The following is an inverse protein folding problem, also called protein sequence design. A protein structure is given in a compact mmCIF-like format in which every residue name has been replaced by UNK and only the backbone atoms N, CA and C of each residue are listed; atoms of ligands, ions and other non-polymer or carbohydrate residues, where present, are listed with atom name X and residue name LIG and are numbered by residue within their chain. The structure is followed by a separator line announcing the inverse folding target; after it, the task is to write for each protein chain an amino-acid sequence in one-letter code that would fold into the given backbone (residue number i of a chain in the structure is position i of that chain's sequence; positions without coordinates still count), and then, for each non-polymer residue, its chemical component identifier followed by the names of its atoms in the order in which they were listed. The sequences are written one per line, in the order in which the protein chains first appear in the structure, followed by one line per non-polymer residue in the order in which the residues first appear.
data_IF_926391182566
#
_entry.id   IF_926391182566
#
_cell.length_a   1.000
_cell.length_b   1.000
_cell.length_c   1.000
_cell.angle_alpha   90.00
_cell.angle_beta   90.00
_cell.angle_gamma   90.00
#
_symmetry.space_group_name_H-M   'P 1'
#
loop_
_entity.id
_entity.type
_entity.pdbx_description
1 polymer ?
#
# COMPACT_ATOMS: atom_id res chain seq x y z
N UNK A 1 38.28 -4.43 -6.08
CA UNK A 1 36.88 -3.78 -6.66
C UNK A 1 36.56 -2.82 -5.92
N UNK A 2 36.58 -1.51 -6.69
CA UNK A 2 35.86 -0.08 -5.76
C UNK A 2 34.44 -0.17 -5.35
N UNK A 3 34.34 -0.04 -4.28
CA UNK A 3 32.96 0.00 -3.65
C UNK A 3 32.03 1.20 -4.97
N UNK A 4 31.08 -0.04 -4.93
CA UNK A 4 29.68 0.49 -5.48
C UNK A 4 29.41 2.16 -4.91
N UNK A 5 28.94 3.10 -5.32
CA UNK A 5 28.61 4.00 -4.83
C UNK A 5 27.26 3.92 -4.66
N UNK A 6 27.17 4.10 -3.31
CA UNK A 6 25.14 4.45 -2.57
C UNK A 6 24.39 5.03 -3.53
N UNK A 7 23.20 4.46 -4.18
CA UNK A 7 22.34 4.84 -4.30
C UNK A 7 20.72 4.62 -4.07
N UNK A 8 19.80 5.60 -4.02
CA UNK A 8 18.64 5.13 -3.39
C UNK A 8 18.21 3.83 -4.46
N UNK A 9 18.11 4.20 -5.69
CA UNK A 9 17.90 2.94 -6.74
C UNK A 9 18.27 1.43 -6.23
N UNK A 10 19.73 1.28 -6.06
CA UNK A 10 20.55 0.26 -5.68
C UNK A 10 20.06 -0.18 -4.43
N UNK A 11 19.52 0.62 -3.31
CA UNK A 11 18.95 0.37 -1.78
C UNK A 11 17.78 -0.17 -1.93
N UNK A 12 16.95 0.21 -2.95
CA UNK A 12 15.36 -0.25 -3.44
C UNK A 12 15.62 -1.26 -4.07
N UNK A 13 16.23 -2.13 -5.32
CA UNK A 13 16.39 -3.01 -5.82
C UNK A 13 17.05 -4.27 -4.84
N UNK A 14 17.89 -3.71 -3.93
CA UNK A 14 18.68 -4.61 -2.61
C UNK A 14 17.02 -5.02 -2.15
N UNK A 15 16.67 -4.18 -1.69
CA UNK A 15 15.33 -4.51 -0.39
C UNK A 15 14.27 -5.24 -1.35
N UNK A 16 14.24 -4.59 -2.74
CA UNK A 16 13.05 -5.98 -3.62
C UNK A 16 13.48 -7.13 -3.34
N UNK A 17 14.58 -7.19 -3.93
CA UNK A 17 15.43 -8.79 -3.87
C UNK A 17 15.33 -9.57 -2.74
N UNK A 18 15.52 -9.09 -1.18
CA UNK A 18 15.40 -9.58 0.08
C UNK A 18 13.94 -9.89 0.50
N UNK A 19 13.15 -9.16 -0.37
CA UNK A 19 11.94 -8.53 0.38
C UNK A 19 10.92 -10.33 -0.84
N UNK A 20 11.66 -10.48 -1.68
CA UNK A 20 10.90 -11.53 -2.78
C UNK A 20 11.42 -13.18 -2.09
N UNK A 21 12.65 -13.30 -1.48
CA UNK A 21 13.13 -14.09 -1.44
C UNK A 21 12.61 -14.67 0.61
N UNK A 22 12.00 -13.74 1.14
CA UNK A 22 11.45 -14.19 2.49
C UNK A 22 10.10 -14.59 2.58
N UNK A 23 9.50 -14.65 1.44
CA UNK A 23 7.53 -15.19 1.34
C UNK A 23 7.84 -16.87 0.87
N UNK A 24 8.51 -17.32 1.02
CA UNK A 24 8.89 -18.76 0.33
C UNK A 24 8.52 -19.71 0.92
N UNK A 25 8.42 -20.03 2.06
CA UNK A 25 8.42 -21.15 3.27
C UNK A 25 6.89 -21.37 3.89
N UNK A 26 6.31 -22.27 3.28
CA UNK A 26 4.78 -22.77 4.13
C UNK A 26 5.56 -23.06 5.26
N UNK A 27 5.06 -22.92 6.25
CA UNK A 27 5.36 -23.32 7.94
C UNK A 27 6.10 -22.55 9.18
N UNK A 28 5.40 -22.34 10.03
CA UNK A 28 5.71 -21.70 11.30
C UNK A 28 5.64 -20.02 11.36
N UNK A 29 5.09 -19.41 12.33
CA UNK A 29 4.88 -18.49 13.18
C UNK A 29 5.20 -17.33 12.76
N UNK A 30 4.10 -16.15 13.10
CA UNK A 30 4.16 -14.77 12.40
C UNK A 30 4.38 -14.44 11.51
N UNK A 31 3.65 -14.53 10.14
CA UNK A 31 4.46 -14.04 8.79
C UNK A 31 4.98 -12.42 8.94
N UNK A 32 6.27 -12.26 9.09
CA UNK A 32 6.57 -10.73 8.72
C UNK A 32 5.54 -10.77 7.18
N UNK A 33 5.11 -9.45 7.36
CA UNK A 33 4.17 -8.96 6.10
C UNK A 33 5.44 -8.60 5.30
N UNK A 34 5.11 -8.93 3.62
CA UNK A 34 5.70 -8.04 2.66
C UNK A 34 6.41 -7.16 3.00
N UNK A 35 6.19 -5.93 3.51
CA UNK A 35 6.40 -4.60 3.25
C UNK A 35 7.40 -4.59 5.03
N UNK A 36 7.44 -5.55 5.61
CA UNK A 36 8.53 -5.29 7.06
C UNK A 36 9.85 -5.82 6.46
N UNK A 37 9.70 -7.16 5.30
CA UNK A 37 10.59 -7.72 4.81
C UNK A 37 11.53 -6.90 3.52
N UNK A 38 10.62 -5.97 3.19
CA UNK A 38 11.03 -4.45 2.58
C UNK A 38 11.51 -3.65 3.28
N UNK A 39 10.68 -3.34 4.53
CA UNK A 39 11.37 -2.32 5.23
C UNK A 39 13.26 -2.68 6.14
N UNK A 40 13.29 -3.65 6.40
CA UNK A 40 14.56 -4.76 6.77
C UNK A 40 15.07 -4.51 5.40
N UNK A 41 14.79 -4.64 4.32
CA UNK A 41 15.65 -4.71 3.22
C UNK A 41 16.40 -3.36 3.13
N UNK A 42 15.70 -2.15 3.22
CA UNK A 42 16.13 -0.58 2.72
C UNK A 42 17.10 -0.69 4.17
N UNK A 43 16.76 -0.77 5.25
CA UNK A 43 17.44 -0.35 6.37
C UNK A 43 19.05 -1.38 6.72
N UNK A 44 18.90 -2.72 6.51
CA UNK A 44 19.89 -3.59 5.76
C UNK A 44 21.33 -2.98 4.90
N UNK A 45 20.31 -2.42 3.97
CA UNK A 45 21.39 -1.86 2.87
C UNK A 45 22.00 -0.83 3.45
N UNK A 46 21.32 0.67 4.10
CA UNK A 46 21.99 1.21 4.86
C UNK A 46 23.00 1.09 5.88
N UNK A 47 22.66 -0.20 6.30
CA UNK A 47 23.20 -0.82 7.53
C UNK A 47 24.92 -1.31 7.40
N UNK A 48 24.75 -1.80 5.79
CA UNK A 48 26.03 -2.44 5.25
C UNK A 48 27.27 -1.60 5.05
N UNK A 49 26.80 -0.19 4.80
CA UNK A 49 27.76 1.05 4.80
C UNK A 49 28.46 1.15 6.28
N UNK A 50 29.43 1.32 6.88
CA UNK A 50 30.09 1.26 7.81
C UNK A 50 30.08 2.33 8.28
N UNK A 51 30.02 3.75 7.62
CA UNK A 51 29.39 4.79 8.23
C UNK A 51 28.03 4.86 8.29
N UNK A 52 27.20 4.88 7.70
CA UNK A 52 26.21 4.25 7.90
C UNK A 52 25.48 3.80 9.15
N UNK A 53 26.16 2.28 9.49
CA UNK A 53 26.41 1.56 10.57
C UNK A 53 26.72 2.27 11.45
N UNK A 54 27.79 3.02 11.67
CA UNK A 54 28.47 3.48 12.75
C UNK A 54 27.50 5.03 13.72
N UNK A 55 26.86 5.61 12.38
CA UNK A 55 25.54 6.66 12.94
C UNK A 55 24.35 6.45 13.39
N UNK A 56 24.02 5.06 13.06
CA UNK A 56 22.87 4.25 13.84
C UNK A 56 23.67 3.81 14.98
N UNK A 57 24.70 3.51 15.27
CA UNK A 57 25.09 2.50 16.32
C UNK A 57 25.18 3.82 17.96
N UNK A 58 25.81 5.25 17.21
CA UNK A 58 25.88 6.14 18.24
C UNK A 58 25.03 6.64 18.25
N UNK A 59 23.93 6.55 17.73
CA UNK A 59 22.97 8.08 17.53
C UNK A 59 21.65 7.13 17.95
N UNK A 60 21.32 5.86 17.80
CA UNK A 60 19.75 5.43 17.64
C UNK A 60 20.26 4.36 19.03
N UNK A 61 21.37 3.12 18.76
CA UNK A 61 21.76 2.47 19.55
C UNK A 61 22.61 3.27 21.24
N UNK A 62 23.00 4.04 21.15
CA UNK A 62 23.85 4.82 22.05
C UNK A 62 24.96 4.15 22.59
N UNK A 63 25.95 3.40 21.38
CA UNK A 63 26.93 2.89 21.81
C UNK A 63 27.71 3.56 21.33
N UNK A 64 29.18 3.69 21.72
CA UNK A 64 30.41 3.97 21.16
C UNK A 64 31.46 2.98 20.25
N UNK A 65 30.97 2.03 20.46
CA UNK A 65 31.88 0.63 19.58
C UNK A 65 31.42 0.89 18.28
N UNK A 66 32.30 0.33 17.48
CA UNK A 66 32.54 -0.17 16.20
C UNK A 66 31.52 -1.84 16.00
N UNK A 67 29.81 -1.78 15.31
CA UNK A 67 29.23 -2.92 14.97
C UNK A 67 29.79 -3.69 13.96
N UNK A 68 29.93 -5.02 14.49
CA UNK A 68 30.02 -5.62 13.00
C UNK A 68 28.88 -5.71 12.17
N UNK A 69 28.93 -6.30 10.95
CA UNK A 69 27.78 -5.85 10.07
C UNK A 69 26.31 -6.25 10.43
N UNK A 70 25.88 -5.91 9.99
CA UNK A 70 24.26 -6.49 10.61
C UNK A 70 23.63 -7.46 9.53
N UNK A 71 23.18 -8.83 10.12
CA UNK A 71 22.88 -9.94 9.65
C UNK A 71 21.32 -9.72 9.60
N UNK A 72 21.13 -10.29 8.61
CA UNK A 72 19.63 -10.88 9.13
C UNK A 72 19.34 -12.28 10.20
N UNK A 73 18.89 -12.33 10.87
CA UNK A 73 19.25 -13.74 12.22
C UNK A 73 18.72 -15.00 11.63
N UNK A 74 19.41 -15.95 11.70
CA UNK A 74 19.05 -17.64 11.28
C UNK A 74 17.59 -17.72 11.73
N UNK A 75 16.65 -18.27 10.98
CA UNK A 75 15.71 -18.73 11.72
C UNK A 75 15.36 -19.84 12.42
N UNK A 76 15.91 -20.07 13.25
CA UNK A 76 15.84 -21.91 13.81
C UNK A 76 14.91 -21.38 14.94
N UNK A 77 14.86 -20.79 15.43
CA UNK A 77 13.98 -20.72 16.97
C UNK A 77 12.54 -19.63 16.87
N UNK A 78 11.73 -19.55 17.96
CA UNK A 78 10.07 -18.89 18.04
C UNK A 78 10.75 -17.37 18.13
N UNK A 79 11.58 -16.80 18.32
CA UNK A 79 12.30 -15.52 17.90
C UNK A 79 13.77 -14.76 17.27
N UNK A 80 13.19 -15.10 16.07
CA UNK A 80 14.80 -14.53 15.82
C UNK A 80 14.76 -13.42 15.30
N UNK A 81 15.50 -11.83 15.71
CA UNK A 81 15.28 -10.47 15.32
C UNK A 81 15.61 -9.94 14.14
N UNK A 82 14.67 -9.14 13.36
CA UNK A 82 15.11 -8.85 12.22
C UNK A 82 16.35 -8.63 11.49
N UNK A 83 17.02 -7.90 12.47
CA UNK A 83 18.50 -7.71 11.94
C UNK A 83 19.45 -7.96 13.34
N UNK A 84 20.82 -8.71 13.18
CA UNK A 84 21.78 -8.59 14.15
C UNK A 84 22.71 -7.95 14.00
N UNK A 85 23.91 -7.31 15.11
CA UNK A 85 25.01 -6.92 14.97
C UNK A 85 25.69 -7.70 16.14
N UNK A 86 26.79 -8.10 15.95
CA UNK A 86 27.24 -8.83 16.61
C UNK A 86 28.66 -7.57 17.75
N UNK A 87 28.44 -7.25 18.55
CA UNK A 87 29.69 -6.39 19.08
C UNK A 87 30.61 -7.01 19.82
N UNK A 88 31.92 -6.26 20.00
CA UNK A 88 33.28 -7.17 20.67
C UNK A 88 32.85 -7.64 21.86
N UNK A 89 32.44 -7.10 22.66
CA UNK A 89 32.25 -7.45 24.26
C UNK A 89 31.46 -8.66 24.36
N UNK A 90 30.68 -9.03 23.32
CA UNK A 90 29.69 -10.41 23.36
C UNK A 90 28.61 -10.06 23.79
N UNK A 91 28.32 -8.61 23.44
CA UNK A 91 26.85 -8.00 23.50
C UNK A 91 26.21 -8.07 21.92
N UNK A 92 25.10 -7.46 21.41
CA UNK A 92 24.57 -7.61 20.41
C UNK A 92 23.61 -6.48 20.11
N UNK A 93 23.79 -5.71 19.06
CA UNK A 93 22.65 -4.99 18.64
C UNK A 93 21.36 -5.41 17.94
N UNK A 94 20.08 -5.76 18.60
CA UNK A 94 19.69 -6.73 17.81
C UNK A 94 18.07 -5.49 17.06
N UNK A 95 17.68 -5.70 16.09
CA UNK A 95 16.81 -4.81 15.58
C UNK A 95 15.26 -5.55 15.06
N UNK A 96 14.16 -4.79 15.91
CA UNK A 96 12.83 -5.64 15.65
C UNK A 96 12.56 -4.11 14.47
N UNK A 97 12.04 -4.77 13.80
CA UNK A 97 10.96 -3.68 12.15
C UNK A 97 9.64 -4.17 12.54
N UNK A 98 8.71 -2.85 12.85
CA UNK A 98 7.29 -2.79 12.09
C UNK A 98 6.90 -1.95 11.58
N UNK A 99 6.12 -1.58 10.50
CA UNK A 99 5.79 -0.96 10.02
C UNK A 99 4.30 -0.76 10.21
N UNK A 100 3.28 -1.56 10.43
CA UNK A 100 2.03 -1.98 11.14
C UNK A 100 1.68 -2.64 12.10
N UNK A 101 0.57 -2.15 12.67
CA UNK A 101 0.51 -3.14 14.31
C UNK A 101 0.82 -2.62 15.54
N UNK A 102 0.43 -2.90 16.52
CA UNK A 102 1.34 -2.20 17.99
C UNK A 102 2.28 -3.77 18.38
N UNK A 103 3.36 -2.87 19.21
CA UNK A 103 4.02 -4.06 19.83
C UNK A 103 3.43 -4.01 21.61
N UNK A 104 3.30 -4.87 21.96
CA UNK A 104 2.98 -4.97 23.66
C UNK A 104 4.34 -5.72 24.04
N UNK A 105 3.92 -5.52 25.39
CA UNK A 105 4.94 -5.88 26.85
C UNK A 105 5.22 -7.27 26.76
N UNK A 106 4.49 -8.34 26.63
CA UNK A 106 4.80 -9.38 26.06
C UNK A 106 5.82 -9.51 25.22
N UNK A 107 5.28 -9.11 23.91
CA UNK A 107 6.76 -9.87 23.14
C UNK A 107 8.10 -8.52 23.13
N UNK A 108 7.90 -7.79 23.79
CA UNK A 108 9.25 -6.71 24.61
C UNK A 108 10.17 -7.49 24.63
N UNK A 109 9.36 -8.17 26.53
CA UNK A 109 10.17 -9.17 27.40
C UNK A 109 10.50 -10.19 27.10
N UNK A 110 9.98 -10.88 26.03
CA UNK A 110 9.91 -12.30 25.16
C UNK A 110 11.62 -11.81 24.56
N UNK A 111 11.82 -10.88 22.97
CA UNK A 111 12.75 -10.27 22.49
C UNK A 111 14.16 -9.90 23.45
N UNK A 112 13.44 -9.31 24.92
CA UNK A 112 14.41 -8.70 25.71
C UNK A 112 15.45 -9.97 26.67
N UNK A 113 14.46 -11.14 26.69
CA UNK A 113 15.34 -12.21 27.23
C UNK A 113 15.98 -13.28 26.18
N UNK A 114 15.59 -12.91 24.94
CA UNK A 114 16.60 -13.36 23.98
C UNK A 114 18.09 -12.28 23.76
N UNK A 115 18.06 -11.45 24.18
CA UNK A 115 19.56 -11.00 24.23
C UNK A 115 20.61 -11.42 25.26
N UNK A 116 21.51 -11.56 24.29
CA UNK A 116 22.78 -11.90 25.78
C UNK A 116 23.04 -11.20 26.65
N UNK A 117 23.28 -11.35 27.83
CA UNK A 117 23.05 -10.67 29.06
C UNK A 117 24.94 -9.79 29.28
N UNK A 118 25.11 -9.16 27.98
CA UNK A 118 25.60 -7.73 28.31
C UNK A 118 25.00 -6.34 28.33
N UNK A 119 25.83 -5.68 28.74
CA UNK A 119 24.69 -4.39 29.35
C UNK A 119 25.30 -3.28 27.86
N UNK A 120 26.36 -3.58 27.23
CA UNK A 120 26.17 -3.14 25.75
C UNK A 120 25.37 -3.69 24.55
N UNK A 121 24.55 -5.06 25.39
CA UNK A 121 23.26 -5.56 24.15
C UNK A 121 22.18 -4.28 24.27
N UNK A 122 21.76 -3.80 22.88
CA UNK A 122 20.33 -3.29 22.47
C UNK A 122 19.24 -3.84 21.93
N UNK A 123 18.37 -3.86 22.13
CA UNK A 123 17.04 -4.10 22.03
C UNK A 123 16.26 -2.74 20.77
N UNK A 124 16.23 -2.95 19.58
CA UNK A 124 15.80 -1.42 19.28
C UNK A 124 14.91 -1.91 18.44
N UNK A 125 13.52 -1.44 18.89
CA UNK A 125 12.12 -1.58 18.11
C UNK A 125 11.87 -0.16 17.36
N UNK A 126 11.53 -0.77 16.04
CA UNK A 126 11.41 0.67 15.13
C UNK A 126 9.25 0.53 15.09
N UNK A 127 8.65 1.13 14.79
CA UNK A 127 7.54 1.30 14.97
C UNK A 127 6.73 2.33 14.06
N UNK A 128 5.37 2.36 13.66
CA UNK A 128 4.86 3.73 13.23
C UNK A 128 4.84 4.62 14.09
N UNK A 129 4.36 5.94 14.04
CA UNK A 129 3.65 6.68 14.85
C UNK A 129 2.51 6.30 15.47
N UNK A 130 1.19 5.80 14.72
CA UNK A 130 0.05 5.51 14.70
C UNK A 130 0.28 3.95 15.60
N UNK A 131 1.40 3.38 15.63
CA UNK A 131 1.98 2.47 16.64
C UNK A 131 2.31 3.11 18.10
N UNK A 132 1.80 3.66 18.70
CA UNK A 132 1.66 4.19 20.06
C UNK A 132 1.83 2.93 21.16
N UNK A 133 3.36 2.65 21.11
CA UNK A 133 3.63 1.46 21.92
C UNK A 133 2.89 2.40 23.63
N UNK A 134 2.10 2.11 24.19
CA UNK A 134 2.10 2.21 26.05
C UNK A 134 2.94 1.02 26.57
N UNK A 135 4.22 1.41 26.22
CA UNK A 135 5.16 0.32 27.18
C UNK A 135 5.41 0.74 28.89
N UNK A 136 4.93 0.04 29.87
CA UNK A 136 5.25 0.04 31.22
C UNK A 136 7.21 -0.68 30.92
N UNK A 137 7.47 -1.49 30.19
CA UNK A 137 8.85 -1.63 30.44
C UNK A 137 9.94 -0.52 30.58
N UNK A 138 10.80 -0.76 31.69
CA UNK A 138 11.98 0.60 31.85
C UNK A 138 12.97 -0.68 31.87
N UNK A 139 13.74 -0.97 30.70
CA UNK A 139 14.95 -1.43 30.62
C UNK A 139 15.75 -0.89 29.87
N UNK A 140 16.92 -0.62 29.96
CA UNK A 140 17.73 0.49 29.77
C UNK A 140 18.43 0.02 28.27
N UNK A 141 18.38 -1.55 28.24
CA UNK A 141 18.80 -2.18 26.66
C UNK A 141 17.51 -1.46 25.42
N UNK A 142 16.41 -1.36 26.19
CA UNK A 142 15.43 -1.22 25.13
C UNK A 142 15.52 0.07 24.80
N UNK A 143 15.27 0.21 23.18
CA UNK A 143 15.51 1.90 22.15
C UNK A 143 14.11 1.28 21.52
N UNK A 144 12.73 2.02 22.51
CA UNK A 144 11.67 2.05 21.08
C UNK A 144 11.93 3.11 20.85
N UNK A 145 11.66 3.44 19.56
CA UNK A 145 11.50 4.87 18.60
C UNK A 145 10.58 4.56 17.74
N UNK A 146 10.27 5.60 16.97
CA UNK A 146 9.14 5.89 16.05
C UNK A 146 10.17 5.61 14.30
N UNK A 147 9.79 5.56 13.37
CA UNK A 147 10.64 5.82 12.08
C UNK A 147 10.80 7.19 11.80
N UNK A 148 10.14 7.90 11.74
CA UNK A 148 9.91 9.62 11.92
C UNK A 148 11.25 10.01 13.00
N UNK A 149 11.37 9.49 14.12
CA UNK A 149 12.80 10.46 14.90
C UNK A 149 13.28 9.34 14.58
N UNK A 150 13.54 8.01 14.17
CA UNK A 150 14.68 7.34 13.39
C UNK A 150 15.61 8.72 12.48
N UNK A 151 14.41 8.80 11.56
CA UNK A 151 14.79 9.69 10.12
C UNK A 151 15.13 11.11 10.83
N UNK A 152 14.81 11.68 11.06
CA UNK A 152 14.80 12.93 12.24
C UNK A 152 16.25 13.27 12.76
N UNK A 153 16.19 12.15 13.47
CA UNK A 153 17.63 11.87 14.10
C UNK A 153 19.11 12.10 13.18
N UNK A 154 18.61 10.82 12.48
CA UNK A 154 19.73 10.37 11.61
C UNK A 154 19.96 11.48 10.54
N UNK A 155 19.37 11.81 9.85
CA UNK A 155 19.12 12.99 8.46
C UNK A 155 19.93 13.98 9.22
N UNK A 156 19.23 14.80 10.45
CA UNK A 156 20.36 15.97 11.38
C UNK A 156 21.80 15.48 11.99
N UNK A 157 22.21 14.31 11.65
CA UNK A 157 23.75 13.85 12.22
C UNK A 157 24.18 13.04 11.21
N UNK A 158 23.92 12.98 10.21
CA UNK A 158 24.16 12.04 8.92
C UNK A 158 23.88 13.05 7.66
N UNK A 159 24.24 13.99 7.18
CA UNK A 159 23.86 15.09 6.16
C UNK A 159 23.88 14.29 5.30
N UNK A 160 25.15 13.37 5.05
CA UNK A 160 25.96 12.60 4.14
C UNK A 160 24.74 11.94 2.77
N UNK A 161 24.10 11.28 4.08
CA UNK A 161 22.89 9.70 3.85
C UNK A 161 21.56 10.36 4.55
N UNK A 162 21.23 11.55 4.46
CA UNK A 162 19.82 12.53 4.77
C UNK A 162 18.94 11.58 3.78
N UNK A 163 19.03 11.72 2.75
CA UNK A 163 18.12 11.71 1.33
C UNK A 163 17.43 9.56 1.59
N UNK A 164 18.62 8.55 2.57
CA UNK A 164 18.59 7.76 2.79
C UNK A 164 17.50 7.59 4.10
N UNK A 165 18.13 8.09 4.88
CA UNK A 165 17.64 8.41 6.21
C UNK A 165 15.79 8.78 6.45
N UNK A 166 15.77 9.49 5.16
CA UNK A 166 14.61 10.40 4.72
C UNK A 166 13.18 9.12 4.22
N UNK A 167 13.68 8.53 3.17
CA UNK A 167 13.41 7.19 2.18
C UNK A 167 13.15 6.63 3.24
N UNK A 168 13.89 5.86 4.39
CA UNK A 168 13.73 4.98 5.63
C UNK A 168 12.62 5.28 6.33
N UNK A 169 12.62 6.69 6.95
CA UNK A 169 11.33 7.66 7.77
C UNK A 169 9.96 7.10 7.34
N UNK A 170 10.20 7.77 5.61
CA UNK A 170 8.54 8.24 4.63
C UNK A 170 8.19 6.46 4.34
N UNK A 171 9.14 5.13 4.29
CA UNK A 171 8.76 4.12 4.18
C UNK A 171 7.84 3.45 5.07
N UNK A 172 8.64 3.94 6.62
CA UNK A 172 8.45 3.18 7.85
C UNK A 172 6.97 3.86 8.72
N UNK A 173 6.48 5.28 7.94
CA UNK A 173 6.01 6.05 8.33
C UNK A 173 4.61 6.35 8.15
N UNK A 174 4.93 6.26 6.66
CA UNK A 174 3.97 6.21 5.86
C UNK A 174 3.57 4.85 4.76
N UNK A 175 3.73 3.73 5.22
CA UNK A 175 3.03 2.46 5.37
C UNK A 175 1.60 2.89 5.16
N UNK A 176 0.56 3.73 4.55
CA UNK A 176 -0.29 3.07 3.78
C UNK A 176 0.10 2.49 2.86
N UNK A 177 -0.46 1.51 2.38
CA UNK A 177 -0.51 0.50 1.29
C UNK A 177 0.44 0.38 0.02
N UNK A 178 1.68 0.71 0.18
CA UNK A 178 3.03 0.70 -0.88
C UNK A 178 3.37 -0.35 -1.24
N UNK A 179 2.36 -1.17 -1.58
CA UNK A 179 3.18 -2.30 -2.72
C UNK A 179 4.53 -1.78 -3.46
N UNK A 180 5.54 -2.26 -2.76
CA UNK A 180 6.53 -2.46 -3.51
C UNK A 180 6.74 -3.49 -4.24
N UNK A 181 6.20 -3.32 -5.54
CA UNK A 181 6.56 -3.42 -6.88
C UNK A 181 6.89 -2.91 -7.67
N UNK A 182 7.89 -4.18 -8.90
CA UNK A 182 8.41 -3.47 -9.88
C UNK A 182 7.55 -2.70 -10.86
N UNK A 183 7.97 -1.00 -11.51
CA UNK A 183 6.73 -0.91 -11.95
C UNK A 183 6.28 -1.54 -12.97
N UNK A 184 4.93 -1.57 -12.52
CA UNK A 184 3.98 -2.53 -13.42
C UNK A 184 3.89 -2.60 -14.97
N UNK A 185 3.90 -3.01 -16.03
CA UNK A 185 3.80 -2.89 -17.15
C UNK A 185 2.84 -2.81 -17.91
N UNK A 186 2.33 -1.47 -18.45
CA UNK A 186 1.38 -1.12 -18.64
C UNK A 186 0.41 -2.12 -20.05
N UNK A 187 1.23 -3.62 -20.47
CA UNK A 187 1.18 -4.91 -20.95
C UNK A 187 -0.23 -5.80 -20.53
N UNK A 188 -0.07 -5.11 -19.10
CA UNK A 188 -0.87 -6.22 -17.86
C UNK A 188 -2.34 -5.47 -18.56
N UNK A 189 -2.53 -4.51 -19.15
CA UNK A 189 -3.98 -4.09 -19.13
C UNK A 189 -4.52 -4.77 -20.52
N UNK A 190 -3.48 -5.19 -20.85
CA UNK A 190 -4.49 -5.98 -22.29
C UNK A 190 -4.81 -7.45 -21.95
N UNK A 191 -4.67 -8.13 -20.92
CA UNK A 191 -4.05 -9.35 -20.41
C UNK A 191 -6.10 -9.65 -20.19
N UNK A 192 -6.64 -10.36 -20.75
CA UNK A 192 -7.93 -10.94 -20.61
C UNK A 192 -8.37 -11.88 -19.31
N UNK A 193 -7.55 -12.64 -18.55
CA UNK A 193 -7.58 -13.41 -17.39
C UNK A 193 -7.68 -12.14 -16.56
N UNK A 194 -6.89 -11.06 -16.36
CA UNK A 194 -6.79 -9.77 -15.59
C UNK A 194 -7.67 -8.86 -15.51
N UNK A 195 -8.16 -8.68 -17.13
CA UNK A 195 -9.46 -8.26 -16.99
C UNK A 195 -10.87 -8.48 -16.74
N UNK A 196 -11.12 -9.56 -16.97
CA UNK A 196 -11.92 -10.53 -16.31
C UNK A 196 -12.02 -10.38 -14.99
N UNK A 197 -10.91 -10.67 -14.25
CA UNK A 197 -10.40 -10.85 -12.57
C UNK A 197 -10.65 -9.12 -12.00
N UNK A 198 -10.55 -8.23 -12.68
CA UNK A 198 -10.51 -6.98 -12.44
C UNK A 198 -11.99 -6.48 -12.47
N UNK A 199 -12.61 -6.70 -13.47
CA UNK A 199 -14.35 -7.04 -12.89
C UNK A 199 -14.94 -7.61 -12.41
N UNK A 200 -15.05 -9.04 -12.17
CA UNK A 200 -15.22 -9.81 -11.65
C UNK A 200 -15.34 -9.19 -9.65
N UNK A 201 -13.61 -8.10 -9.57
CA UNK A 201 -13.83 -7.91 -8.01
C UNK A 201 -14.67 -6.53 -8.21
N UNK A 202 -14.50 -6.07 -9.04
CA UNK A 202 -15.73 -4.60 -9.10
C UNK A 202 -17.17 -4.87 -9.18
N UNK A 203 -17.02 -5.75 -9.87
CA UNK A 203 -18.85 -6.37 -9.40
C UNK A 203 -19.24 -6.20 -8.17
N UNK A 204 -18.07 -7.39 -7.15
CA UNK A 204 -18.19 -7.95 -5.85
C UNK A 204 -17.74 -6.22 -4.52
N UNK A 205 -17.29 -5.40 -5.64
CA UNK A 205 -16.89 -3.84 -4.49
C UNK A 205 -18.51 -3.20 -5.01
N UNK A 206 -19.59 -3.30 -5.85
CA UNK A 206 -20.61 -2.57 -5.80
C UNK A 206 -21.46 -3.30 -5.11
N UNK A 207 -21.91 -5.04 -5.14
CA UNK A 207 -22.40 -5.48 -4.12
C UNK A 207 -22.56 -4.86 -2.94
N UNK A 208 -20.94 -5.47 -2.44
CA UNK A 208 -20.33 -4.87 -1.01
C UNK A 208 -21.17 -3.38 -0.56
N UNK A 209 -20.58 -2.67 -1.53
CA UNK A 209 -21.31 -0.93 -1.49
C UNK A 209 -22.42 -0.73 -1.23
N UNK A 210 -23.58 -1.37 -2.44
CA UNK A 210 -24.93 -1.66 -2.51
C UNK A 210 -25.81 -2.12 -0.87
N UNK A 211 -24.98 -3.30 -0.54
CA UNK A 211 -25.49 -4.06 0.90
C UNK A 211 -25.14 -3.57 2.13
N UNK A 212 -23.82 -2.94 2.36
CA UNK A 212 -23.84 -2.04 3.30
C UNK A 212 -23.80 -0.88 3.71
N UNK A 213 -23.74 0.14 2.07
CA UNK A 213 -23.98 1.82 2.35
C UNK A 213 -25.14 2.16 1.48
N UNK A 214 -25.62 1.14 0.78
CA UNK A 214 -26.61 1.63 -0.28
C UNK A 214 -26.71 3.05 -0.87
N UNK A 215 -25.17 3.09 -1.58
CA UNK A 215 -25.04 4.27 -2.04
C UNK A 215 -24.03 3.77 -3.38
N UNK A 216 -23.35 4.76 -4.28
CA UNK A 216 -22.51 4.49 -5.27
C UNK A 216 -21.21 4.72 -4.94
N UNK A 217 -20.26 4.33 -5.45
CA UNK A 217 -18.88 4.53 -5.76
C UNK A 217 -18.57 6.22 -5.81
N UNK A 218 -17.23 6.92 -5.00
CA UNK A 218 -16.69 7.89 -5.30
C UNK A 218 -15.01 7.70 -5.51
N UNK A 219 -14.71 8.58 -6.40
CA UNK A 219 -13.13 8.73 -6.02
C UNK A 219 -12.96 9.78 -5.10
N UNK A 220 -12.17 9.35 -4.38
CA UNK A 220 -12.04 10.67 -2.61
C UNK A 220 -10.36 11.02 -2.90
N UNK A 221 -10.01 12.21 -3.15
CA UNK A 221 -8.79 12.84 -3.09
C UNK A 221 -8.57 13.09 -1.50
N UNK A 222 -9.32 13.07 -0.46
CA UNK A 222 -9.58 13.50 1.02
C UNK A 222 -7.90 12.67 1.20
N UNK A 223 -7.25 13.51 2.07
CA UNK A 223 -6.09 13.44 2.73
C UNK A 223 -4.93 12.38 3.42
N UNK A 224 -5.36 11.48 2.93
CA UNK A 224 -4.87 10.24 3.40
C UNK A 224 -3.85 9.32 2.67
N UNK A 225 -3.66 9.83 1.61
CA UNK A 225 -2.83 9.73 0.50
C UNK A 225 -2.60 10.73 -0.61
N UNK A 226 -1.67 10.57 -1.21
CA UNK A 226 -1.37 11.03 -2.73
C UNK A 226 -2.14 11.30 -3.57
N UNK A 227 -2.93 9.61 -3.71
CA UNK A 227 -3.50 9.48 -5.02
C UNK A 227 -4.94 9.27 -4.87
N UNK A 228 -5.60 8.90 -6.10
CA UNK A 228 -6.99 8.24 -6.17
C UNK A 228 -7.83 6.91 -5.47
N UNK A 229 -8.95 7.29 -4.67
CA UNK A 229 -9.55 6.33 -3.43
C UNK A 229 -10.46 5.77 -3.93
N UNK A 230 -11.14 5.05 -4.65
CA UNK A 230 -12.61 4.71 -4.59
C UNK A 230 -13.26 3.90 -3.40
N UNK A 231 -14.16 4.92 -3.15
CA UNK A 231 -14.81 4.53 -2.02
C UNK A 231 -16.33 4.90 -1.88
N UNK A 232 -17.04 4.44 -1.01
CA UNK A 232 -18.52 4.46 -0.72
C UNK A 232 -18.32 4.36 0.88
N UNK A 233 -19.50 5.75 1.05
CA UNK A 233 -19.69 6.45 2.72
C UNK A 233 -18.59 6.59 3.95
N UNK A 234 -17.38 6.53 3.44
CA UNK A 234 -16.32 7.18 4.19
C UNK A 234 -16.30 8.39 4.60
N UNK A 235 -16.61 9.00 6.07
CA UNK A 235 -16.99 10.06 6.23
C UNK A 235 -16.36 10.31 7.78
N UNK A 236 -14.98 11.38 8.07
CA UNK A 236 -14.77 11.43 9.26
C UNK A 236 -14.48 10.33 10.41
N UNK A 237 -14.82 9.96 11.03
CA UNK A 237 -15.54 8.92 12.08
C UNK A 237 -15.92 7.53 11.65
N UNK A 238 -16.84 7.48 10.42
CA UNK A 238 -17.84 6.64 10.18
C UNK A 238 -16.64 5.27 9.44
N UNK A 239 -17.11 4.36 9.51
CA UNK A 239 -16.69 3.27 8.22
C UNK A 239 -17.26 3.23 7.21
N UNK A 240 -16.77 3.14 6.17
CA UNK A 240 -17.19 3.08 4.50
C UNK A 240 -16.37 2.06 3.83
N UNK A 241 -16.53 2.02 2.64
CA UNK A 241 -16.14 0.68 1.88
C UNK A 241 -14.74 1.44 0.79
N UNK A 242 -14.15 0.64 0.55
CA UNK A 242 -12.70 1.19 -0.13
C UNK A 242 -12.43 0.11 -1.31
N UNK A 243 -12.20 -0.01 -2.60
CA UNK A 243 -11.47 -0.81 -2.92
C UNK A 243 -10.09 -0.28 -3.41
N UNK A 244 -9.17 -0.81 -2.78
CA UNK A 244 -7.72 -0.69 -2.24
C UNK A 244 -6.69 -1.76 -2.91
N UNK A 245 -5.79 -1.49 -2.56
CA UNK A 245 -4.87 -2.44 -3.09
C UNK A 245 -5.18 -3.96 -2.37
N UNK A 246 -4.77 -4.84 -3.11
CA UNK A 246 -4.47 -6.24 -3.11
C UNK A 246 -4.02 -6.75 -1.74
N UNK A 247 -4.45 -7.31 -0.58
CA UNK A 247 -3.90 -7.74 0.51
C UNK A 247 -4.99 -8.86 0.88
N UNK A 248 -4.21 -9.89 1.87
CA UNK A 248 -5.53 -11.05 2.09
C UNK A 248 -6.35 -11.59 0.71
N UNK A 249 -5.89 -11.44 -0.29
CA UNK A 249 -6.67 -12.20 -1.31
C UNK A 249 -7.90 -11.07 -1.87
N UNK A 250 -8.02 -10.06 -1.16
CA UNK A 250 -9.59 -8.95 -1.80
C UNK A 250 -8.56 -7.75 -1.31
N UNK A 251 -8.98 -6.77 -2.70
CA UNK A 251 -9.24 -5.50 -2.76
C UNK A 251 -10.29 -4.64 -2.32
N UNK A 252 -11.46 -5.09 -1.76
CA UNK A 252 -12.41 -4.90 -0.89
C UNK A 252 -12.00 -4.73 0.98
N UNK A 253 -12.13 -3.17 1.38
CA UNK A 253 -12.14 -3.09 2.54
C UNK A 253 -12.97 -2.39 3.53
N UNK A 254 -13.32 -2.80 4.66
CA UNK A 254 -13.85 -2.20 5.45
C UNK A 254 -12.87 -0.77 5.86
N UNK A 255 -12.91 0.64 5.68
CA UNK A 255 -12.12 1.38 6.32
C UNK A 255 -12.44 2.95 6.77
N UNK A 256 -12.03 3.16 7.64
CA UNK A 256 -12.65 4.76 8.37
C UNK A 256 -11.21 5.73 9.09
N UNK A 257 -11.77 6.58 8.44
CA UNK A 257 -11.07 7.94 8.75
C UNK A 257 -10.17 8.49 9.70
N UNK A 258 -11.19 8.23 11.18
CA UNK A 258 -11.08 9.05 12.69
C UNK A 258 -11.54 8.06 13.67
N UNK A 259 -11.04 7.31 14.21
CA UNK A 259 -9.68 6.99 13.78
C UNK A 259 -9.62 5.98 12.61
N UNK A 260 -8.03 5.59 12.38
CA UNK A 260 -7.81 4.89 11.34
C UNK A 260 -8.06 3.32 11.47
N UNK A 261 -8.89 2.66 10.97
CA UNK A 261 -9.32 1.58 10.57
C UNK A 261 -9.46 0.76 9.50
N UNK A 262 -8.58 -0.03 9.51
CA UNK A 262 -9.01 -1.06 8.00
C UNK A 262 -8.83 -2.72 8.01
N UNK A 263 -10.13 -3.12 7.59
CA UNK A 263 -10.50 -4.37 7.60
C UNK A 263 -11.02 -5.17 6.19
N UNK A 264 -9.87 -6.36 6.05
CA UNK A 264 -10.30 -6.96 4.63
C UNK A 264 -11.67 -7.73 5.18
N UNK A 265 -12.56 -7.66 3.80
CA UNK A 265 -13.52 -8.32 4.49
C UNK A 265 -13.11 -10.23 4.28
N UNK A 266 -12.63 -10.42 3.74
CA UNK A 266 -12.57 -11.96 3.14
C UNK A 266 -13.62 -12.30 2.24
N UNK A 267 -14.04 -10.84 0.70
CA UNK A 267 -14.63 -11.39 -0.33
C UNK A 267 -13.79 -11.10 -1.34
N UNK A 268 -13.38 -12.38 -1.95
CA UNK A 268 -12.87 -12.20 -3.50
C UNK A 268 -14.06 -12.10 -4.59
N UNK A 269 -13.34 -12.48 -5.58
CA UNK A 269 -14.55 -12.35 -6.77
C UNK A 269 -15.47 -13.76 -6.65
N UNK A 270 -16.75 -13.39 -7.00
CA UNK A 270 -17.81 -13.80 -6.60
C UNK A 270 -18.60 -14.89 -7.97
N UNK A 271 -17.92 -16.13 -8.07
CA UNK A 271 -18.25 -16.87 -9.46
C UNK A 271 -19.61 -17.59 -9.83
N UNK A 272 -20.10 -17.68 -8.30
CA UNK A 272 -21.70 -18.53 -8.79
C UNK A 272 -22.64 -17.50 -7.54
N UNK A 273 -24.03 -18.28 -7.71
CA UNK A 273 -25.21 -17.54 -7.06
C UNK A 273 -24.64 -17.93 -5.58
N UNK A 274 -24.81 -19.26 -5.23
CA UNK A 274 -24.40 -19.47 -3.84
C UNK A 274 -23.38 -18.90 -3.00
N UNK A 275 -22.53 -18.23 -3.66
CA UNK A 275 -21.18 -17.14 -3.41
C UNK A 275 -22.12 -16.13 -3.13
N UNK A 276 -22.65 -15.28 -4.27
CA UNK A 276 -23.38 -14.04 -3.98
C UNK A 276 -23.71 -14.57 -2.90
N UNK A 277 -24.85 -15.29 -2.16
CA UNK A 277 -26.10 -15.62 -1.54
C UNK A 277 -25.28 -15.22 0.00
N UNK A 278 -23.74 -16.28 -0.09
CA UNK A 278 -23.20 -16.35 1.26
C UNK A 278 -22.39 -14.65 1.73
N UNK A 279 -21.98 -14.40 0.76
CA UNK A 279 -21.50 -12.66 0.50
C UNK A 279 -22.23 -11.79 1.58
N UNK A 280 -23.73 -11.74 0.28
CA UNK A 280 -24.69 -10.99 1.00
C UNK A 280 -25.40 -11.04 2.42
N UNK A 281 -25.68 -12.80 2.89
CA UNK A 281 -25.65 -13.05 4.30
C UNK A 281 -24.41 -12.58 5.44
N UNK A 282 -23.62 -12.75 4.83
CA UNK A 282 -22.04 -11.88 5.62
C UNK A 282 -22.46 -11.09 5.68
N UNK A 283 -22.78 -9.88 4.74
CA UNK A 283 -22.83 -8.45 4.53
C UNK A 283 -23.91 -7.52 5.67
N UNK A 284 -25.11 -8.80 5.24
CA UNK A 284 -26.36 -8.08 6.16
C UNK A 284 -25.93 -8.31 7.67
N UNK A 285 -25.29 -9.40 7.67
CA UNK A 285 -24.96 -9.98 9.38
C UNK A 285 -24.34 -8.76 9.59
N UNK A 286 -22.98 -8.03 9.08
CA UNK A 286 -22.64 -6.67 9.16
C UNK A 286 -23.66 -5.40 9.60
N UNK A 287 -24.09 -5.45 8.52
CA UNK A 287 -25.24 -4.26 8.15
C UNK A 287 -26.15 -4.17 9.41
N UNK A 288 -26.57 -5.66 10.34
CA UNK A 288 -27.69 -5.42 11.40
C UNK A 288 -27.05 -5.46 12.64
N UNK A 289 -25.25 -5.10 12.73
CA UNK A 289 -25.35 -4.55 13.77
C UNK A 289 -25.47 -3.22 14.07
N UNK A 290 -25.81 -2.90 15.71
CA UNK A 290 -26.28 -1.56 15.86
C UNK A 290 -24.61 -1.05 15.99
N UNK A 291 -24.73 0.20 15.07
CA UNK A 291 -23.64 1.77 15.27
C UNK A 291 -22.19 0.95 14.47
N UNK A 292 -22.27 -0.16 13.79
CA UNK A 292 -21.13 -0.75 13.40
C UNK A 292 -20.19 -0.01 12.49
N UNK A 293 -20.95 1.09 11.85
CA UNK A 293 -20.28 1.88 11.22
C UNK A 293 -19.52 3.04 12.24
N UNK A 294 -20.19 3.89 13.40
CA UNK A 294 -20.07 4.72 13.93
C UNK A 294 -19.17 4.14 15.22
N UNK A 295 -18.98 3.08 15.47
CA UNK A 295 -18.70 2.48 16.87
C UNK A 295 -17.02 2.72 16.81
N UNK A 296 -16.19 3.18 17.61
CA UNK A 296 -14.51 2.99 17.26
C UNK A 296 -13.88 1.97 17.45
N UNK A 297 -14.54 1.03 18.19
CA UNK A 297 -13.92 -0.46 18.63
C UNK A 297 -14.45 -1.08 18.24
N UNK A 298 -15.47 -1.25 17.22
CA UNK A 298 -16.03 -2.16 16.05
C UNK A 298 -15.17 -2.96 15.40
N UNK A 299 -15.10 -4.31 15.59
CA UNK A 299 -14.12 -5.33 14.62
C UNK A 299 -15.22 -6.18 14.06
N UNK A 300 -15.00 -6.23 12.88
CA UNK A 300 -15.89 -7.31 11.89
C UNK A 300 -15.73 -8.61 12.26
N UNK A 301 -16.55 -9.59 12.81
CA UNK A 301 -16.61 -11.29 12.64
C UNK A 301 -16.10 -11.45 11.56
N UNK A 302 -15.48 -11.59 11.03
CA UNK A 302 -15.57 -12.57 9.58
C UNK A 302 -14.76 -14.12 9.46
N UNK A 303 -15.77 -14.78 8.61
CA UNK A 303 -15.70 -16.35 9.13
C UNK A 303 -14.73 -16.61 7.94
N UNK A 304 -14.82 -17.92 7.41
CA UNK A 304 -13.89 -18.35 6.02
C UNK A 304 -13.99 -17.25 4.50
N UNK A 305 -13.02 -17.14 4.24
CA UNK A 305 -12.92 -16.62 2.65
C UNK A 305 -14.17 -17.12 1.58
N UNK A 306 -14.74 -16.13 0.85
CA UNK A 306 -15.53 -15.98 0.33
C UNK A 306 -15.39 -15.71 -1.11
N UNK A 307 -15.26 -17.15 -2.10
CA UNK A 307 -14.99 -16.66 -3.76
C UNK A 307 -13.84 -16.97 -3.94
N UNK A 308 -13.36 -16.23 -4.97
CA UNK A 308 -11.97 -16.23 -5.64
C UNK A 308 -11.15 -14.97 -5.42
N UNK A 309 -10.06 -15.30 -4.43
CA UNK A 309 -8.93 -14.62 -4.10
C UNK A 309 -7.93 -13.84 -5.40
N UNK A 310 -7.66 -12.41 -5.19
CA UNK A 310 -7.14 -11.77 -6.25
C UNK A 310 -5.65 -12.02 -6.16
N UNK A 311 -5.21 -11.93 -7.61
CA UNK A 311 -3.95 -12.04 -7.71
C UNK A 311 -2.92 -10.90 -7.86
N UNK A 312 -1.63 -11.34 -7.77
CA UNK A 312 -1.04 -9.99 -8.20
C UNK A 312 -1.30 -9.14 -9.25
N UNK A 313 -1.40 -9.92 -9.97
CA UNK A 313 -1.37 -9.05 -11.43
C UNK A 313 -2.58 -8.70 -11.33
N UNK A 314 -3.26 -8.66 -10.55
CA UNK A 314 -4.69 -7.31 -10.99
C UNK A 314 -3.95 -6.21 -10.08
N UNK A 315 -3.45 -6.56 -9.03
CA UNK A 315 -3.33 -5.13 -7.90
C UNK A 315 -2.53 -4.05 -9.33
N UNK A 316 -1.41 -4.82 -9.96
CA UNK A 316 -0.57 -3.98 -10.69
C UNK A 316 -1.41 -3.32 -11.65
N UNK A 317 -2.73 -4.15 -12.28
CA UNK A 317 -3.40 -3.29 -13.36
C UNK A 317 -4.27 -2.43 -12.42
N UNK A 318 -4.82 -2.51 -11.26
CA UNK A 318 -4.95 -2.14 -10.10
C UNK A 318 -4.59 -0.45 -9.87
N UNK A 319 -3.65 -0.67 -9.60
CA UNK A 319 -2.52 0.64 -9.39
C UNK A 319 -2.36 1.44 -10.84
N UNK A 320 -1.71 1.25 -11.61
CA UNK A 320 -1.67 1.49 -13.14
C UNK A 320 -3.09 2.45 -13.79
N UNK A 321 -4.24 1.67 -13.17
CA UNK A 321 -5.32 2.39 -13.61
C UNK A 321 -5.95 3.24 -12.63
N UNK A 322 -5.40 3.49 -11.41
CA UNK A 322 -5.87 4.38 -10.26
C UNK A 322 -4.87 5.71 -10.83
N UNK A 323 -3.27 5.64 -11.32
CA UNK A 323 -3.42 6.74 -11.51
C UNK A 323 -3.49 7.25 -12.77
N UNK A 324 -4.40 6.57 -13.84
CA UNK A 324 -5.13 7.22 -14.96
C UNK A 324 -6.06 7.83 -14.44
N UNK A 325 -6.62 7.48 -12.99
CA UNK A 325 -7.90 7.65 -13.01
C UNK A 325 -7.93 8.71 -12.01
N UNK A 326 -7.00 9.12 -11.76
CA UNK A 326 -6.48 10.19 -10.25
C UNK A 326 -6.76 11.91 -10.43
N UNK A 327 -8.02 12.15 -10.14
CA UNK A 327 -8.51 13.36 -10.03
C UNK A 327 -7.62 14.62 -10.34
N UNK A 328 -6.72 14.28 -9.48
CA UNK A 328 -5.84 15.56 -8.81
C UNK A 328 -4.58 15.62 -10.45
N UNK A 329 -4.43 14.26 -10.85
CA UNK A 329 -3.31 14.25 -12.25
C UNK A 329 -4.28 15.04 -13.31
N UNK A 330 -5.50 14.34 -13.67
CA UNK A 330 -6.93 15.27 -14.40
C UNK A 330 -6.67 16.15 -14.69
N UNK A 331 -7.00 16.84 -13.32
CA UNK A 331 -6.82 18.35 -12.64
C UNK A 331 -5.91 18.82 -13.34
N UNK A 332 -4.58 18.85 -12.59
CA UNK A 332 -3.40 19.53 -12.83
C UNK A 332 -2.67 19.37 -14.48
N UNK A 333 -3.67 18.07 -15.26
CA UNK A 333 -3.55 18.13 -16.47
C UNK A 333 -4.28 19.28 -17.37
N UNK A 334 -5.20 20.21 -16.82
CA UNK A 334 -6.11 20.92 -17.72
C UNK A 334 -7.39 19.98 -17.67
N UNK A 335 -7.59 18.79 -16.98
CA UNK A 335 -9.14 18.52 -17.23
C UNK A 335 -9.74 18.03 -15.73
N UNK A 336 -9.97 19.09 -14.84
CA UNK A 336 -10.90 18.85 -14.08
C UNK A 336 -11.99 18.10 -13.94
N UNK A 337 -12.03 17.22 -13.09
CA UNK A 337 -13.15 16.28 -12.67
C UNK A 337 -14.65 16.93 -12.57
N UNK A 338 -15.83 16.59 -13.04
CA UNK A 338 -16.98 17.64 -13.33
C UNK A 338 -18.02 17.26 -12.49
N UNK A 339 -18.00 18.09 -11.10
CA UNK A 339 -18.95 17.52 -9.85
C UNK A 339 -20.15 17.08 -10.00
N UNK A 340 -20.34 16.49 -9.08
CA UNK A 340 -21.49 14.61 -8.27
C UNK A 340 -21.00 13.48 -8.99
N UNK A 341 -21.43 12.45 -8.26
CA UNK A 341 -21.26 11.13 -9.17
C UNK A 341 -20.00 10.83 -9.94
N UNK A 342 -18.67 10.88 -9.60
CA UNK A 342 -17.53 10.17 -9.97
C UNK A 342 -17.08 9.51 -8.97
N UNK A 343 -16.67 8.53 -9.42
CA UNK A 343 -16.51 7.54 -10.82
C UNK A 343 -18.38 7.61 -10.88
N UNK A 344 -18.50 7.08 -11.98
CA UNK A 344 -19.52 6.01 -12.92
C UNK A 344 -18.74 4.60 -12.94
N UNK A 345 -19.49 3.68 -11.56
CA UNK A 345 -18.68 2.73 -11.99
C UNK A 345 -20.44 1.78 -12.07
N UNK A 346 -20.71 1.29 -13.39
CA UNK A 346 -21.70 0.54 -14.12
C UNK A 346 -20.96 -1.06 -14.22
N UNK A 347 -22.19 -1.64 -14.61
CA UNK A 347 -21.84 -3.22 -14.85
C UNK A 347 -21.05 -3.18 -16.09
N UNK A 348 -21.01 -2.76 -16.56
CA UNK A 348 -20.34 -2.39 -18.05
C UNK A 348 -18.83 -1.43 -18.03
N UNK A 349 -18.46 -1.15 -17.04
CA UNK A 349 -17.74 0.23 -16.93
C UNK A 349 -17.70 0.65 -15.39
N UNK A 350 -16.22 0.90 -15.80
CA UNK A 350 -15.52 2.36 -14.51
C UNK A 350 -15.03 3.44 -15.34
N UNK A 351 -15.81 4.70 -15.30
CA UNK A 351 -15.48 5.66 -16.14
C UNK A 351 -15.29 7.06 -15.03
N UNK A 352 -14.37 8.03 -14.81
CA UNK A 352 -14.37 9.36 -15.09
C UNK A 352 -14.61 10.27 -15.60
N UNK A 353 -15.80 11.54 -15.51
CA UNK A 353 -15.98 12.36 -16.31
C UNK A 353 -15.25 13.65 -15.68
N UNK A 354 -14.49 14.27 -17.23
CA UNK A 354 -13.58 15.63 -17.02
C UNK A 354 -14.38 16.54 -17.75
N UNK A 355 -14.31 17.85 -17.26
CA UNK A 355 -14.51 19.10 -18.32
C UNK A 355 -13.03 19.57 -19.11
N UNK A 356 -13.25 20.34 -20.03
CA UNK A 356 -11.90 21.37 -20.48
C UNK A 356 -12.43 22.15 -20.88
N UNK A 357 -12.11 23.12 -19.37
CA UNK A 357 -12.18 24.62 -19.26
C UNK A 357 -12.10 25.45 -20.27
N UNK A 358 -10.52 25.37 -20.78
CA UNK A 358 -9.91 25.90 -22.19
C UNK A 358 -10.60 26.70 -23.25
N UNK A 359 -11.87 25.19 -23.36
CA UNK A 359 -12.90 25.36 -23.92
C UNK A 359 -14.71 25.09 -23.84
N UNK A 360 -15.07 25.72 -23.37
CA UNK A 360 -16.10 25.25 -22.84
C UNK A 360 -17.27 24.24 -23.82
N UNK A 361 -17.00 25.01 -25.21
CA UNK A 361 -18.00 24.37 -26.31
C UNK A 361 -17.36 22.95 -26.52
N UNK A 362 -16.27 22.61 -26.39
CA UNK A 362 -16.05 20.94 -26.43
C UNK A 362 -16.12 20.21 -25.42
N UNK A 363 -16.99 21.16 -24.35
CA UNK A 363 -18.05 19.69 -23.71
C UNK A 363 -17.54 18.98 -22.66
N UNK A 364 -17.94 17.88 -22.07
CA UNK A 364 -17.53 17.35 -21.52
C UNK A 364 -16.59 15.57 -21.81
N UNK A 365 -15.83 15.09 -21.23
CA UNK A 365 -14.93 13.71 -21.76
C UNK A 365 -15.52 12.90 -21.19
N UNK A 366 -15.43 11.34 -21.16
CA UNK A 366 -15.36 10.46 -20.48
C UNK A 366 -13.87 9.68 -20.18
N UNK A 367 -13.41 9.41 -19.23
CA UNK A 367 -12.19 8.38 -19.35
C UNK A 367 -12.97 7.26 -18.69
N UNK A 368 -12.13 6.29 -19.31
CA UNK A 368 -13.18 4.64 -19.09
C UNK A 368 -12.23 3.65 -19.05
N UNK A 369 -12.95 2.79 -18.56
CA UNK A 369 -12.64 1.25 -18.90
C UNK A 369 -13.38 0.40 -18.97
N UNK A 370 -13.73 -0.84 -19.74
CA UNK A 370 -14.72 -0.98 -20.09
C UNK A 370 -15.82 -0.38 -20.94
N UNK A 371 -17.07 -0.44 -20.89
CA UNK A 371 -17.71 -0.05 -22.06
C UNK A 371 -17.97 -1.12 -23.72
N UNK A 372 -18.39 -2.29 -22.44
CA UNK A 372 -19.01 -3.67 -23.11
C UNK A 372 -19.28 -4.41 -22.58
N UNK A 373 -20.52 -5.04 -23.08
CA UNK A 373 -20.45 -6.72 -21.88
C UNK A 373 -19.82 -7.26 -21.93
N UNK A 374 -18.69 -7.44 -22.73
CA UNK A 374 -17.49 -8.62 -22.44
C UNK A 374 -16.18 -7.84 -22.33
N UNK A 375 -15.77 -7.44 -21.30
CA UNK A 375 -14.51 -6.23 -21.36
C UNK A 375 -13.37 -7.27 -21.71
N UNK A 376 -12.42 -6.71 -22.62
CA UNK A 376 -11.93 -7.56 -23.13
C UNK A 376 -9.96 -7.39 -22.75
N UNK A 377 -10.13 -5.68 -22.62
CA UNK A 377 -8.66 -5.40 -22.15
C UNK A 377 -9.61 -4.09 -20.99
N UNK A 378 -8.24 -4.14 -20.48
CA UNK A 378 -8.41 -2.40 -19.28
C UNK A 378 -7.51 -1.96 -20.10
N UNK A 379 -7.60 -1.61 -21.47
CA UNK A 379 -6.86 -0.38 -21.89
C UNK A 379 -7.85 1.18 -21.55
N UNK A 380 -7.65 2.27 -21.25
CA UNK A 380 -7.98 3.93 -21.19
C UNK A 380 -8.57 3.96 -22.44
N UNK A 381 -9.91 4.37 -22.51
CA UNK A 381 -10.68 5.14 -23.15
C UNK A 381 -11.08 6.26 -23.01
N UNK A 382 -10.49 7.27 -24.18
CA UNK A 382 -11.41 8.87 -23.91
C UNK A 382 -12.11 9.01 -24.95
N UNK A 383 -13.46 9.57 -24.72
CA UNK A 383 -14.54 9.54 -25.28
C UNK A 383 -15.07 10.98 -24.95
N UNK A 384 -15.29 11.57 -26.66
CA UNK A 384 -15.81 13.06 -26.32
C UNK A 384 -17.17 12.67 -26.12
N UNK A 385 -18.39 13.67 -24.98
CA UNK A 385 -19.38 12.79 -25.04
C UNK A 385 -20.57 13.14 -25.81
N UNK A 386 -20.06 14.55 -26.46
CA UNK A 386 -21.37 15.09 -27.00
C UNK A 386 -21.27 14.43 -29.00
N UNK A 387 -20.78 13.50 -29.12
CA UNK A 387 -20.61 12.70 -30.33
C UNK A 387 -19.93 11.60 -30.45
N UNK A 388 -19.41 11.37 -29.15
CA UNK A 388 -19.25 9.78 -29.06
C UNK A 388 -17.76 9.50 -29.58
N UNK A 389 -16.82 10.64 -29.98
CA UNK A 389 -15.81 10.49 -30.44
C UNK A 389 -14.60 9.44 -29.61
N UNK A 390 -14.50 8.37 -29.73
CA UNK A 390 -12.98 7.79 -28.64
C UNK A 390 -12.25 7.54 -29.36
N UNK A 391 -11.44 7.37 -28.48
CA UNK A 391 -9.57 7.13 -28.91
C UNK A 391 -9.31 6.36 -27.57
N UNK A 392 -8.96 5.24 -27.90
CA UNK A 392 -8.51 3.97 -27.13
C UNK A 392 -6.96 3.82 -26.87
N UNK A 393 -6.27 4.29 -25.77
CA UNK A 393 -5.48 4.50 -24.75
C UNK A 393 -4.26 3.14 -25.58
N UNK A 394 -3.40 3.09 -26.34
CA UNK A 394 -2.72 1.61 -26.13
C UNK A 394 -1.54 1.88 -25.44
N UNK A 395 -0.68 0.54 -25.25
CA UNK A 395 -0.06 0.11 -24.54
C UNK A 395 1.35 -0.50 -24.84
N UNK A 396 2.35 0.05 -25.12
CA UNK A 396 3.33 -0.77 -25.93
C UNK A 396 4.65 -1.09 -24.52
N UNK A 397 5.48 -1.78 -25.63
CA UNK A 397 6.27 -3.09 -24.75
C UNK A 397 7.24 -2.01 -24.17
N UNK A 398 7.69 -1.07 -24.01
CA UNK A 398 8.28 -0.13 -24.05
C UNK A 398 7.69 0.92 -22.42
N UNK A 399 6.37 0.95 -22.40
CA UNK A 399 5.84 1.80 -21.78
C UNK A 399 6.29 1.88 -20.22
N UNK A 400 6.29 3.21 -19.78
CA UNK A 400 5.66 3.07 -18.70
C UNK A 400 4.79 3.11 -18.34
N UNK A 401 4.05 3.32 -16.56
CA UNK A 401 3.23 3.82 -15.93
C UNK A 401 2.93 5.34 -16.55
N UNK A 402 3.97 6.46 -15.87
CA UNK A 402 3.69 7.78 -16.61
C UNK A 402 3.17 8.01 -17.81
N UNK A 403 4.12 7.14 -19.33
CA UNK A 403 3.86 7.16 -20.37
C UNK A 403 2.17 6.73 -20.50
N UNK A 404 1.68 5.91 -19.99
CA UNK A 404 0.14 5.53 -20.38
C UNK A 404 -0.88 6.97 -19.62
N UNK A 405 -0.06 7.37 -18.45
CA UNK A 405 -0.87 8.55 -17.95
C UNK A 405 -1.25 9.90 -19.22
N UNK A 406 0.47 9.83 -19.49
CA UNK A 406 0.77 10.81 -20.34
C UNK A 406 -0.05 10.78 -21.76
N UNK A 407 -0.23 9.94 -22.19
CA UNK A 407 -1.18 9.30 -23.43
C UNK A 407 -2.36 9.61 -23.31
N UNK A 408 -3.15 9.44 -22.10
CA UNK A 408 -4.24 9.59 -21.85
C UNK A 408 -4.69 11.10 -22.08
N UNK A 409 -3.69 11.76 -21.01
CA UNK A 409 -3.83 13.13 -21.42
C UNK A 409 -3.72 13.83 -22.85
N UNK A 410 -2.89 13.57 -23.44
CA UNK A 410 -2.70 13.94 -25.22
C UNK A 410 -4.02 13.01 -25.73
N UNK A 411 -4.63 12.26 -25.62
CA UNK A 411 -5.48 11.70 -26.01
C UNK A 411 -6.58 13.04 -25.57
N UNK A 412 -7.31 13.32 -24.44
CA UNK A 412 -8.00 14.26 -24.09
C UNK A 412 -8.19 15.61 -24.41
N UNK A 413 -6.62 16.20 -24.77
CA UNK A 413 -6.26 17.22 -25.63
C UNK A 413 -6.60 17.08 -26.99
N UNK A 414 -5.80 15.97 -27.66
CA UNK A 414 -6.76 15.77 -28.75
C UNK A 414 -8.10 15.86 -29.39
N UNK A 415 -8.54 15.31 -28.50
CA UNK A 415 -10.09 15.15 -28.60
C UNK A 415 -10.63 16.69 -28.18
N UNK A 416 -10.15 17.30 -27.61
CA UNK A 416 -10.57 18.22 -27.17
C UNK A 416 -10.35 19.87 -28.14
N UNK A 417 -9.44 19.93 -29.24
CA UNK A 417 -8.77 20.80 -29.92
C UNK A 417 -8.95 20.45 -31.46
N UNK A 418 -9.24 19.45 -31.44
CA UNK A 418 -9.62 18.84 -32.79
C UNK A 418 -11.15 18.53 -33.28
N UNK A 419 -11.72 19.37 -34.37
CA UNK A 419 -13.11 19.06 -34.47
C UNK A 419 -13.82 17.95 -34.41
#
# INVERSE_FOLDING_TARGET
MAPRAMSIGSMVSFAVDRSARTGGEPGGGERLGRREAFARGLLEYVLKNAKGRSAFTRLIAGLDDDPQEFRTAPRTGPVPFDLVSPLSDGGQIAITVRVEGTVDDALLTQLLAELPASSCSRLVVLTPRSGRVRTQIADERLVLLSWNKLARRLTAKDPKRAEFWRLLGEFGEDAGPLAVRSPASPRILLDEAVTQEMRAHLETFRLVSQELIGRDARFSTSRRGGGAVLQVGASGSQLGVEFGPVEDGTPVWLTGSRPVRSFALAIGALATDEERDLAQRRLRGIAAGSSWRTDPAYEPTLGEFIGTPASPALEDARALLWEVFDPRRLEAAGFPTVPRRQPELGDDRLSVRVSYPPDPAAGTFLVSIGGSSTWKTLLPRVTREYDGKTYIVQALKSDTAQDLVTKVHEALVSLATKP
#
